data_IF_042959343147
#
_entry.id   IF_042959343147
#
_cell.length_a   1.000
_cell.length_b   1.000
_cell.length_c   1.000
_cell.angle_alpha   90.00
_cell.angle_beta   90.00
_cell.angle_gamma   90.00
#
_symmetry.space_group_name_H-M   'P 1'
#
loop_
_entity.id
_entity.type
_entity.pdbx_description
1 polymer ?
#
# COMPACT_ATOMS: atom_id res chain seq x y z
N UNK A 1 -40.27 -11.87 -9.17
CA UNK A 1 -39.53 -10.73 -9.38
C UNK A 1 -39.61 -9.82 -7.58
N UNK A 2 -38.46 -10.57 -6.48
CA UNK A 2 -38.07 -9.88 -5.39
C UNK A 2 -37.59 -8.93 -5.67
N UNK A 3 -38.60 -7.82 -5.65
CA UNK A 3 -37.74 -6.10 -5.62
C UNK A 3 -36.69 -6.42 -4.02
N UNK A 4 -35.89 -6.89 -4.26
CA UNK A 4 -34.70 -6.47 -3.15
C UNK A 4 -34.03 -5.02 -2.79
N UNK A 5 -34.94 -4.77 -1.68
CA UNK A 5 -34.70 -3.58 -1.01
C UNK A 5 -32.87 -2.99 -1.14
N UNK A 6 -32.87 -2.58 -2.02
CA UNK A 6 -31.41 -1.68 -2.42
C UNK A 6 -30.98 -1.21 -1.47
N UNK A 7 -30.47 -2.20 -0.17
CA UNK A 7 -29.99 -1.06 0.81
C UNK A 7 -28.84 0.00 0.55
N UNK A 8 -29.51 1.23 1.16
CA UNK A 8 -28.26 2.56 0.41
C UNK A 8 -27.68 2.67 1.94
N UNK A 9 -25.94 1.65 1.47
CA UNK A 9 -24.76 2.08 2.07
C UNK A 9 -24.28 3.50 1.89
N UNK A 10 -25.09 5.03 1.31
CA UNK A 10 -24.65 6.36 1.46
C UNK A 10 -24.02 6.99 2.51
N UNK A 11 -25.20 6.58 3.72
CA UNK A 11 -24.46 7.04 5.20
C UNK A 11 -23.41 6.54 5.43
N UNK A 12 -23.43 5.12 5.26
CA UNK A 12 -21.74 4.63 5.90
C UNK A 12 -20.82 5.10 5.28
N UNK A 13 -20.67 5.22 4.02
CA UNK A 13 -19.57 5.48 3.22
C UNK A 13 -19.75 7.35 2.79
N UNK A 14 -20.41 7.91 3.40
CA UNK A 14 -20.66 9.46 4.04
C UNK A 14 -19.65 9.52 5.07
N UNK A 15 -19.86 8.87 6.31
CA UNK A 15 -19.30 8.36 7.48
C UNK A 15 -17.60 8.04 7.27
N UNK A 16 -17.02 7.82 6.29
CA UNK A 16 -16.20 7.01 5.50
C UNK A 16 -15.47 8.15 5.09
N UNK A 17 -15.87 9.09 4.26
CA UNK A 17 -15.72 10.27 3.71
C UNK A 17 -15.11 11.13 4.91
N UNK A 18 -16.00 11.76 5.64
CA UNK A 18 -16.03 12.46 6.65
C UNK A 18 -14.68 12.08 7.56
N UNK A 19 -14.09 10.95 7.92
CA UNK A 19 -12.99 10.31 8.29
C UNK A 19 -11.57 10.40 7.44
N UNK A 20 -12.06 10.08 6.16
CA UNK A 20 -10.92 10.27 5.20
C UNK A 20 -10.46 12.06 5.02
N UNK A 21 -11.53 12.57 5.53
CA UNK A 21 -10.98 14.31 5.54
C UNK A 21 -10.48 14.75 6.63
N UNK A 22 -11.12 14.03 7.74
CA UNK A 22 -10.25 13.80 9.04
C UNK A 22 -9.49 13.64 9.19
N UNK A 23 -8.52 12.54 8.74
CA UNK A 23 -7.55 12.29 8.23
C UNK A 23 -6.48 12.86 7.68
N UNK A 24 -6.91 13.73 6.21
CA UNK A 24 -6.38 14.49 5.60
C UNK A 24 -5.76 15.89 6.46
N UNK A 25 -7.05 16.62 7.26
CA UNK A 25 -6.88 17.46 7.76
C UNK A 25 -5.49 17.09 9.09
N UNK A 26 -5.58 15.90 9.32
CA UNK A 26 -4.76 16.05 10.46
C UNK A 26 -3.34 15.52 10.21
N UNK A 27 -3.09 15.13 9.36
CA UNK A 27 -1.79 13.93 8.84
C UNK A 27 -1.13 14.74 7.33
N UNK A 28 -2.14 15.60 6.88
CA UNK A 28 -1.56 16.41 5.51
C UNK A 28 -0.88 17.11 5.80
N UNK A 29 0.86 16.94 5.15
CA UNK A 29 2.08 17.73 5.55
C UNK A 29 2.13 18.09 4.23
N UNK A 30 2.74 19.41 3.85
CA UNK A 30 2.55 19.91 2.53
C UNK A 30 4.16 19.87 2.05
N UNK A 31 4.80 19.04 2.14
CA UNK A 31 5.90 18.43 1.71
C UNK A 31 6.08 17.51 0.75
N UNK A 32 7.20 17.43 -0.19
CA UNK A 32 7.52 16.05 -1.09
C UNK A 32 8.97 16.42 -0.79
N UNK A 33 9.30 15.21 -0.74
CA UNK A 33 11.03 15.01 -0.16
C UNK A 33 11.52 15.11 -1.53
N UNK A 34 13.13 15.39 -1.35
CA UNK A 34 14.03 15.02 -2.48
C UNK A 34 14.21 14.04 -2.99
N UNK A 35 13.73 13.13 -2.11
CA UNK A 35 13.60 11.31 -2.64
C UNK A 35 12.22 11.35 -4.29
N UNK A 36 11.83 11.63 -3.83
CA UNK A 36 10.33 11.55 -4.15
C UNK A 36 10.16 12.37 -5.48
N UNK A 37 10.93 13.73 -5.70
CA UNK A 37 11.56 14.28 -7.13
C UNK A 37 11.85 14.09 -7.37
N UNK A 38 13.59 13.78 -7.21
CA UNK A 38 14.32 12.98 -8.30
C UNK A 38 13.73 11.93 -8.79
N UNK A 39 12.65 11.18 -8.33
CA UNK A 39 12.15 9.96 -9.13
C UNK A 39 11.49 10.94 -10.91
N UNK A 40 10.79 11.78 -10.55
CA UNK A 40 10.65 12.86 -11.76
C UNK A 40 11.70 13.33 -12.77
N UNK A 41 12.59 13.59 -12.48
CA UNK A 41 13.46 13.62 -12.91
C UNK A 41 14.24 12.49 -14.01
N UNK A 42 13.82 11.30 -13.52
CA UNK A 42 14.56 10.12 -13.88
C UNK A 42 13.58 9.78 -15.43
N UNK A 43 13.79 9.59 -16.47
CA UNK A 43 12.82 9.16 -17.37
C UNK A 43 13.53 8.38 -18.48
N UNK A 44 13.10 7.91 -19.84
CA UNK A 44 13.35 6.59 -20.66
C UNK A 44 14.18 7.53 -21.50
N UNK A 45 14.81 8.77 -21.70
CA UNK A 45 15.70 9.50 -22.74
C UNK A 45 16.98 8.72 -21.99
N UNK A 46 17.21 8.27 -21.12
CA UNK A 46 18.44 7.78 -20.56
C UNK A 46 18.42 5.96 -21.05
N UNK A 47 17.42 5.86 -21.14
CA UNK A 47 17.35 4.10 -21.57
C UNK A 47 16.20 3.49 -20.94
N UNK A 48 16.00 2.77 -21.34
CA UNK A 48 14.49 1.67 -20.24
C UNK A 48 14.99 1.71 -18.73
N UNK A 49 14.80 1.66 -17.98
CA UNK A 49 15.32 2.25 -16.65
C UNK A 49 14.00 1.95 -15.41
N UNK A 50 14.19 1.15 -14.83
CA UNK A 50 13.60 1.25 -13.54
C UNK A 50 13.15 2.41 -12.87
N UNK A 51 11.57 2.57 -12.59
CA UNK A 51 11.00 4.01 -12.74
C UNK A 51 11.34 5.15 -13.36
N UNK A 52 11.51 4.85 -14.94
CA UNK A 52 11.77 5.84 -15.87
C UNK A 52 10.48 6.70 -15.86
N UNK A 53 9.47 5.40 -15.67
CA UNK A 53 7.77 5.63 -16.38
C UNK A 53 7.18 7.03 -16.01
N UNK A 54 7.17 7.39 -14.64
CA UNK A 54 6.98 9.05 -14.24
C UNK A 54 7.34 10.19 -14.58
N UNK A 55 8.87 9.87 -14.65
CA UNK A 55 9.39 11.02 -15.45
C UNK A 55 9.60 11.38 -17.10
N UNK A 56 9.08 10.13 -17.75
CA UNK A 56 9.15 10.20 -19.04
C UNK A 56 7.65 10.49 -19.10
N UNK A 57 6.93 10.70 -18.46
CA UNK A 57 5.70 11.01 -18.46
C UNK A 57 5.50 12.39 -18.10
N UNK A 58 5.81 12.77 -17.19
CA UNK A 58 5.74 13.91 -16.61
C UNK A 58 6.81 14.89 -17.81
N UNK A 59 7.68 14.51 -18.32
CA UNK A 59 8.24 15.25 -19.50
C UNK A 59 7.43 15.68 -20.68
N UNK A 60 7.04 14.39 -20.86
CA UNK A 60 5.98 14.30 -21.90
C UNK A 60 4.82 15.18 -21.45
N UNK A 61 4.22 15.61 -20.83
CA UNK A 61 3.28 16.56 -20.50
C UNK A 61 3.74 17.95 -20.54
N UNK A 62 4.77 18.15 -19.68
CA UNK A 62 5.75 19.46 -20.16
C UNK A 62 5.47 19.87 -21.62
N UNK A 63 5.61 18.75 -22.32
CA UNK A 63 6.02 19.13 -23.77
C UNK A 63 4.98 19.63 -25.04
N UNK A 64 3.70 19.31 -24.14
CA UNK A 64 2.23 19.48 -24.81
C UNK A 64 1.56 20.61 -23.92
N UNK A 65 1.73 20.83 -22.59
CA UNK A 65 0.78 21.79 -21.79
C UNK A 65 1.95 23.06 -22.11
N UNK A 66 1.10 24.25 -21.74
CA UNK A 66 1.72 25.60 -21.96
C UNK A 66 2.31 26.06 -20.46
N UNK A 67 2.43 25.26 -19.94
CA UNK A 67 2.74 25.63 -18.66
C UNK A 67 4.38 25.12 -18.50
N UNK A 68 5.66 25.68 -17.67
CA UNK A 68 6.13 24.75 -17.38
C UNK A 68 6.37 23.93 -15.83
N UNK A 69 5.92 22.78 -16.42
CA UNK A 69 5.69 21.74 -15.52
C UNK A 69 7.16 21.35 -14.80
N UNK A 70 8.19 21.47 -14.84
CA UNK A 70 9.71 21.25 -14.50
C UNK A 70 9.98 22.28 -13.10
N UNK A 71 8.68 22.08 -12.49
CA UNK A 71 9.06 22.87 -10.96
C UNK A 71 8.38 21.79 -9.97
N UNK A 72 8.75 22.19 -8.67
CA UNK A 72 8.22 21.94 -7.31
C UNK A 72 6.81 21.71 -7.20
N UNK A 73 6.29 22.96 -7.24
CA UNK A 73 4.80 23.14 -7.48
C UNK A 73 3.95 22.11 -8.25
N UNK A 74 4.34 21.99 -9.50
CA UNK A 74 3.50 21.46 -10.45
C UNK A 74 3.80 19.68 -9.61
N UNK A 75 4.94 19.33 -9.47
CA UNK A 75 5.22 18.00 -9.17
C UNK A 75 4.07 17.38 -7.52
N UNK A 76 4.19 18.84 -6.94
CA UNK A 76 3.10 19.06 -5.44
C UNK A 76 1.92 18.55 -6.12
N UNK A 77 0.99 19.41 -7.17
CA UNK A 77 -0.11 19.21 -7.65
C UNK A 77 -0.17 18.03 -8.14
N UNK A 78 0.44 17.75 -8.72
CA UNK A 78 -0.11 16.22 -9.14
C UNK A 78 0.45 15.35 -8.47
N UNK A 79 1.11 15.03 -7.25
CA UNK A 79 1.21 14.11 -6.42
C UNK A 79 -0.29 14.54 -5.39
N UNK A 80 -0.34 15.84 -5.29
CA UNK A 80 -2.12 15.70 -4.70
C UNK A 80 -3.12 15.45 -5.29
N UNK A 81 -3.25 15.50 -6.83
CA UNK A 81 -4.27 14.83 -7.18
C UNK A 81 -4.39 13.52 -7.52
N UNK A 82 -3.08 13.08 -7.27
CA UNK A 82 -3.12 11.11 -7.53
C UNK A 82 -3.12 10.81 -6.21
N UNK A 83 -3.27 11.66 -5.11
CA UNK A 83 -3.74 11.41 -3.75
C UNK A 83 -5.00 10.98 -3.79
N UNK A 84 -5.84 12.26 -4.27
CA UNK A 84 -7.19 12.52 -4.44
C UNK A 84 -7.58 11.09 -5.16
N UNK A 85 -6.51 10.67 -6.20
CA UNK A 85 -7.59 9.75 -7.03
C UNK A 85 -7.33 8.26 -6.62
N UNK A 86 -6.52 7.98 -5.59
CA UNK A 86 -6.17 7.07 -4.79
C UNK A 86 -7.91 7.17 -3.47
N UNK A 87 -8.13 8.01 -3.16
CA UNK A 87 -9.11 8.04 -2.01
C UNK A 87 -10.72 7.85 -2.80
N UNK A 88 -10.70 8.14 -4.10
CA UNK A 88 -11.48 7.65 -5.54
C UNK A 88 -11.86 6.50 -5.59
N UNK A 89 -10.52 6.09 -6.06
CA UNK A 89 -10.50 4.42 -6.21
C UNK A 89 -10.42 3.50 -5.23
N UNK A 90 -10.13 3.63 -4.08
CA UNK A 90 -10.60 3.57 -2.57
C UNK A 90 -12.00 2.96 -1.84
N UNK A 91 -12.86 4.29 -2.42
CA UNK A 91 -14.17 4.42 -2.01
C UNK A 91 -15.40 3.77 -3.16
N UNK A 92 -13.86 3.89 -4.17
CA UNK A 92 -14.95 2.66 -5.67
C UNK A 92 -14.98 0.91 -5.54
N UNK A 93 -13.51 0.82 -4.95
CA UNK A 93 -13.28 -0.22 -4.00
C UNK A 93 -14.46 -0.54 -3.08
N UNK A 94 -14.90 0.29 -2.14
CA UNK A 94 -15.60 -0.80 -1.06
C UNK A 94 -17.26 -0.52 -1.19
N UNK A 95 -17.32 0.76 -2.34
CA UNK A 95 -19.11 0.46 -2.83
C UNK A 95 -19.08 -0.38 -3.80
N UNK A 96 -17.75 -0.56 -4.54
CA UNK A 96 -18.11 -1.75 -5.49
C UNK A 96 -18.62 -3.32 -4.34
N UNK A 97 -17.50 -3.59 -3.37
CA UNK A 97 -17.63 -4.44 -2.54
C UNK A 97 -18.65 -4.63 -1.71
N UNK A 98 -19.40 -3.95 -0.91
CA UNK A 98 -20.85 -3.27 -0.24
C UNK A 98 -21.88 -3.95 -1.08
N UNK A 99 -22.10 -3.02 -2.57
CA UNK A 99 -22.79 -3.83 -3.30
C UNK A 99 -23.10 -4.97 -3.75
N UNK A 100 -22.14 -5.76 -3.56
CA UNK A 100 -21.77 -7.29 -4.07
C UNK A 100 -21.93 -8.37 -2.99
N UNK A 101 -21.74 -7.60 -1.55
CA UNK A 101 -21.66 -8.73 -0.23
C UNK A 101 -23.58 -9.47 -0.44
N UNK A 102 -23.37 -10.26 0.14
CA UNK A 102 -24.64 -10.87 0.62
C UNK A 102 -25.07 -10.04 2.02
N UNK A 103 -26.36 -10.03 2.32
CA UNK A 103 -27.05 -9.56 3.37
C UNK A 103 -26.04 -9.62 4.94
N UNK A 104 -26.13 -11.04 4.66
CA UNK A 104 -25.37 -11.60 5.73
C UNK A 104 -23.76 -11.22 6.28
N UNK A 105 -23.34 -10.84 5.17
CA UNK A 105 -21.91 -10.14 5.43
C UNK A 105 -21.62 -8.98 5.50
N UNK A 106 -22.86 -8.02 4.88
CA UNK A 106 -22.37 -6.66 4.71
C UNK A 106 -21.86 -5.67 6.05
N UNK A 107 -22.42 -6.49 7.63
CA UNK A 107 -22.06 -5.76 8.83
C UNK A 107 -20.34 -6.39 8.85
N UNK A 108 -19.84 -7.50 8.26
CA UNK A 108 -18.26 -7.99 8.45
C UNK A 108 -17.84 -7.25 7.59
N UNK A 109 -18.33 -7.02 6.23
CA UNK A 109 -17.51 -5.91 5.07
C UNK A 109 -17.37 -4.52 5.56
N UNK A 110 -18.48 -4.27 6.34
CA UNK A 110 -18.26 -2.42 7.13
C UNK A 110 -17.16 -2.41 8.17
N UNK A 111 -16.69 -3.77 8.86
CA UNK A 111 -15.98 -3.73 10.17
C UNK A 111 -14.55 -3.49 9.13
N UNK A 112 -14.02 -4.73 7.99
CA UNK A 112 -12.90 -4.71 7.69
C UNK A 112 -12.98 -3.49 7.05
N UNK A 113 -13.68 -2.73 6.35
CA UNK A 113 -13.64 -1.54 5.22
C UNK A 113 -13.05 -0.57 6.63
N UNK A 114 -13.57 -0.41 7.65
CA UNK A 114 -13.36 1.01 8.98
C UNK A 114 -12.08 0.58 9.32
N UNK A 115 -11.62 -1.14 9.51
CA UNK A 115 -10.30 -1.40 10.11
C UNK A 115 -9.26 -0.93 8.86
N UNK A 116 -9.29 -1.33 7.21
CA UNK A 116 -8.11 -1.19 6.22
C UNK A 116 -8.18 0.71 6.42
N UNK A 117 -9.41 1.32 6.30
CA UNK A 117 -9.23 2.71 6.69
C UNK A 117 -8.80 3.47 7.80
N UNK A 118 -8.72 2.81 8.67
CA UNK A 118 -7.44 3.61 9.79
C UNK A 118 -6.07 3.29 9.14
N UNK A 119 -5.88 2.50 8.27
CA UNK A 119 -4.49 2.29 8.03
C UNK A 119 -4.50 3.22 6.59
N UNK A 120 -5.43 3.37 5.68
CA UNK A 120 -5.26 3.64 3.99
C UNK A 120 -5.52 4.67 4.04
N UNK A 121 -6.15 5.72 5.35
CA UNK A 121 -6.53 6.75 5.20
C UNK A 121 -5.37 7.59 5.41
N UNK A 122 -4.58 7.47 6.50
CA UNK A 122 -3.05 8.60 6.62
C UNK A 122 -2.07 8.03 5.77
N UNK A 123 -2.25 6.59 5.21
CA UNK A 123 -0.87 6.54 4.22
C UNK A 123 -0.01 7.44 3.70
N UNK A 124 -0.74 7.89 2.25
CA UNK A 124 -0.46 8.53 1.52
C UNK A 124 -0.44 10.31 1.53
N UNK A 125 -0.96 10.54 3.03
CA UNK A 125 -1.17 12.25 3.04
C UNK A 125 -0.38 12.91 4.41
N UNK A 126 0.51 11.60 4.56
CA UNK A 126 1.62 11.81 5.94
C UNK A 126 2.99 12.05 5.32
N UNK A 127 3.80 12.91 5.69
CA UNK A 127 5.30 13.75 5.68
C UNK A 127 5.92 12.59 4.59
N UNK A 128 6.04 11.50 5.64
CA UNK A 128 6.55 10.50 4.95
C UNK A 128 6.41 9.31 3.81
N UNK A 129 5.27 9.25 3.29
CA UNK A 129 4.57 8.74 2.19
C UNK A 129 4.01 9.59 1.52
N UNK A 130 3.77 11.02 1.36
CA UNK A 130 3.03 11.80 0.38
C UNK A 130 4.55 12.10 -1.06
N UNK A 131 3.98 11.40 -2.27
CA UNK A 131 4.38 11.42 -3.27
C UNK A 131 5.25 10.27 -3.44
N UNK A 132 5.36 9.49 -2.58
CA UNK A 132 6.10 7.98 -3.04
C UNK A 132 4.99 7.31 -4.12
N UNK A 133 5.99 6.54 -4.23
CA UNK A 133 5.37 5.29 -5.79
C UNK A 133 4.20 4.82 -5.42
N UNK A 134 4.35 4.29 -4.64
CA UNK A 134 3.00 3.32 -3.89
C UNK A 134 1.52 4.29 -3.85
N UNK A 135 1.38 5.31 -4.33
CA UNK A 135 0.07 5.88 -4.41
C UNK A 135 -0.27 5.25 -5.98
N UNK A 136 0.29 5.40 -6.69
CA UNK A 136 0.04 4.99 -8.42
C UNK A 136 -0.06 3.52 -8.19
N UNK A 137 1.29 2.77 -7.63
CA UNK A 137 0.11 1.13 -7.84
C UNK A 137 -0.61 0.99 -6.86
N UNK A 138 -1.12 1.19 -5.96
CA UNK A 138 -2.35 1.26 -5.13
C UNK A 138 -3.28 1.73 -6.34
N UNK A 139 -3.71 2.55 -6.43
CA UNK A 139 -4.68 3.37 -7.80
C UNK A 139 -4.79 2.07 -8.49
N UNK A 140 -3.86 1.78 -9.47
CA UNK A 140 -4.13 0.65 -10.34
C UNK A 140 -4.04 -0.93 -9.80
N UNK A 141 -3.88 -1.15 -8.37
CA UNK A 141 -4.18 -1.96 -7.78
C UNK A 141 -5.87 -2.13 -7.46
N UNK A 142 -6.09 -1.07 -6.68
CA UNK A 142 -7.68 -0.98 -6.85
C UNK A 142 -8.27 -1.13 -7.74
N UNK A 143 -8.57 -0.77 -8.79
CA UNK A 143 -8.96 -0.58 -10.23
C UNK A 143 -8.83 -2.17 -10.66
N UNK A 144 -8.00 -3.15 -10.77
CA UNK A 144 -7.96 -3.86 -11.21
C UNK A 144 -8.84 -4.78 -10.28
N UNK A 145 -8.89 -4.50 -9.02
CA UNK A 145 -9.40 -5.45 -7.72
C UNK A 145 -11.45 -5.42 -7.91
N UNK A 146 -11.55 -4.14 -8.24
CA UNK A 146 -13.10 -3.32 -9.13
C UNK A 146 -13.39 -4.35 -10.25
N UNK A 147 -12.37 -4.26 -11.03
CA UNK A 147 -12.54 -4.89 -12.80
C UNK A 147 -12.52 -6.73 -12.65
N UNK A 148 -12.05 -7.41 -11.34
CA UNK A 148 -12.16 -8.57 -11.60
C UNK A 148 -13.56 -8.79 -10.38
N UNK A 149 -13.95 -8.28 -9.39
CA UNK A 149 -15.04 -8.66 -8.54
C UNK A 149 -16.71 -8.24 -9.62
N UNK A 150 -16.41 -7.05 -10.50
CA UNK A 150 -17.05 -6.75 -11.19
C UNK A 150 -17.63 -7.77 -12.38
N UNK A 151 -16.49 -8.21 -12.93
CA UNK A 151 -16.18 -9.27 -14.02
C UNK A 151 -16.02 -8.81 -15.32
N UNK A 152 -15.60 -7.36 -15.58
CA UNK A 152 -15.66 -6.76 -16.82
C UNK A 152 -14.74 -6.11 -16.85
N UNK A 153 -14.13 -6.05 -18.13
CA UNK A 153 -12.63 -5.57 -19.20
C UNK A 153 -10.90 -6.14 -17.89
N UNK A 154 -11.24 -7.24 -17.42
CA UNK A 154 -10.64 -8.27 -16.48
C UNK A 154 -8.94 -7.69 -17.38
N UNK A 155 -9.18 -8.31 -18.61
CA UNK A 155 -8.21 -7.95 -19.65
C UNK A 155 -6.96 -6.61 -19.08
N UNK A 156 -7.69 -5.53 -18.73
CA UNK A 156 -7.29 -4.28 -18.65
C UNK A 156 -5.82 -4.32 -16.96
N UNK A 157 -5.92 -5.43 -16.68
CA UNK A 157 -5.28 -5.79 -15.60
C UNK A 157 -3.64 -6.42 -15.76
N UNK A 158 -4.15 -6.48 -17.43
CA UNK A 158 -2.41 -6.30 -17.63
C UNK A 158 -1.27 -5.34 -18.62
N UNK A 159 -2.06 -4.42 -19.15
CA UNK A 159 -1.27 -3.08 -19.71
C UNK A 159 -1.04 -2.70 -18.28
N UNK A 160 -2.20 -2.46 -16.98
CA UNK A 160 -1.79 -1.55 -15.69
C UNK A 160 -0.50 -2.34 -15.03
N UNK A 161 -0.33 -3.71 -15.29
CA UNK A 161 0.41 -4.11 -14.21
C UNK A 161 1.94 -3.83 -15.31
N UNK A 162 2.04 -3.69 -16.39
CA UNK A 162 3.13 -3.55 -16.92
C UNK A 162 3.56 -1.77 -16.66
N UNK A 163 2.71 -1.27 -16.50
CA UNK A 163 2.80 0.43 -16.20
C UNK A 163 3.20 0.17 -14.78
N UNK A 164 2.62 -0.21 -13.95
CA UNK A 164 3.16 -0.31 -12.21
C UNK A 164 4.54 -1.20 -12.39
N UNK A 165 4.67 -2.06 -13.18
CA UNK A 165 6.33 -2.62 -12.65
C UNK A 165 7.15 -1.41 -13.50
N UNK A 166 6.93 -0.50 -14.59
CA UNK A 166 7.61 0.56 -15.24
C UNK A 166 7.90 1.97 -14.35
N UNK A 167 6.82 2.08 -13.17
CA UNK A 167 6.78 2.89 -12.07
C UNK A 167 7.72 2.49 -11.36
N UNK A 168 7.52 1.27 -10.77
CA UNK A 168 8.18 0.96 -9.68
C UNK A 168 8.29 -0.99 -9.46
N UNK A 169 9.41 -1.29 -9.86
CA UNK A 169 9.66 -2.74 -9.94
C UNK A 169 9.27 -3.39 -8.41
N UNK A 170 9.07 -2.89 -7.64
CA UNK A 170 8.77 -3.52 -5.84
C UNK A 170 7.25 -3.83 -6.07
N UNK A 171 6.39 -3.38 -6.97
CA UNK A 171 5.04 -4.09 -7.48
C UNK A 171 4.78 -5.42 -7.38
N UNK A 172 6.05 -6.31 -8.34
CA UNK A 172 5.50 -7.66 -8.01
C UNK A 172 5.95 -8.15 -6.56
N UNK A 173 6.40 -7.99 -6.11
CA UNK A 173 6.52 -8.30 -4.36
C UNK A 173 4.93 -7.79 -3.21
N UNK A 174 4.49 -6.57 -3.53
CA UNK A 174 3.76 -6.39 -3.08
C UNK A 174 2.09 -6.17 -3.70
N UNK A 175 1.87 -5.10 -4.89
CA UNK A 175 -0.04 -5.28 -5.08
C UNK A 175 0.20 -5.93 -6.26
N UNK A 176 0.86 -6.79 -7.11
CA UNK A 176 0.85 -7.37 -8.05
C UNK A 176 -0.38 -9.07 -7.21
N UNK A 177 0.54 -8.82 -5.96
CA UNK A 177 -0.08 -10.63 -5.62
C UNK A 177 -1.55 -10.79 -5.22
N UNK A 178 -1.90 -9.93 -4.41
CA UNK A 178 -3.64 -9.32 -4.67
C UNK A 178 -4.32 -9.66 -5.80
N UNK A 179 -3.65 -8.94 -7.23
CA UNK A 179 -4.45 -9.79 -8.35
C UNK A 179 -4.04 -10.98 -9.09
N UNK A 180 -3.55 -11.14 -8.64
CA UNK A 180 -2.79 -13.14 -9.03
C UNK A 180 -3.71 -13.90 -8.27
N UNK A 181 -4.12 -13.35 -6.52
CA UNK A 181 -4.51 -14.47 -5.79
C UNK A 181 -6.04 -14.60 -6.28
N UNK A 182 -6.36 -12.83 -6.52
CA UNK A 182 -7.73 -12.75 -7.22
C UNK A 182 -8.10 -13.74 -8.14
N UNK A 183 -7.40 -13.48 -9.31
CA UNK A 183 -7.35 -14.31 -10.43
C UNK A 183 -7.39 -15.86 -10.13
N UNK A 184 -6.76 -15.71 -9.26
CA UNK A 184 -6.48 -17.41 -9.10
C UNK A 184 -8.25 -18.42 -8.15
N UNK A 185 -8.36 -17.30 -7.49
CA UNK A 185 -9.44 -17.81 -6.82
C UNK A 185 -10.96 -17.89 -7.74
N UNK A 186 -11.29 -16.76 -8.73
CA UNK A 186 -11.99 -17.57 -10.33
C UNK A 186 -11.44 -18.19 -10.77
N UNK A 187 -10.08 -18.46 -11.14
CA UNK A 187 -9.96 -19.59 -12.25
C UNK A 187 -10.87 -20.73 -11.16
N UNK A 188 -10.42 -21.01 -9.81
CA UNK A 188 -10.97 -22.54 -8.70
C UNK A 188 -11.93 -22.10 -8.75
N UNK A 189 -12.71 -21.28 -8.40
CA UNK A 189 -13.99 -21.04 -7.01
C UNK A 189 -14.93 -20.41 -8.32
N UNK A 190 -14.90 -19.67 -9.44
CA UNK A 190 -15.23 -19.01 -10.16
C UNK A 190 -16.19 -19.68 -11.41
N UNK A 191 -16.81 -18.89 -12.19
CA UNK A 191 -17.80 -19.68 -13.30
C UNK A 191 -17.09 -20.17 -13.83
N UNK A 192 -17.40 -21.39 -14.54
CA UNK A 192 -16.34 -22.46 -15.44
C UNK A 192 -16.63 -21.72 -16.08
N UNK A 193 -17.73 -21.20 -17.78
CA UNK A 193 -17.33 -20.90 -18.69
C UNK A 193 -16.50 -19.57 -18.60
N UNK A 194 -15.67 -18.60 -18.08
CA UNK A 194 -15.15 -17.88 -17.56
C UNK A 194 -13.61 -18.29 -17.54
N UNK A 195 -13.67 -19.50 -17.22
CA UNK A 195 -12.23 -20.05 -16.46
C UNK A 195 -11.20 -20.14 -17.48
N UNK A 196 -11.40 -20.53 -18.44
CA UNK A 196 -10.38 -19.98 -19.76
C UNK A 196 -9.34 -18.96 -19.91
N UNK A 197 -10.48 -17.96 -20.00
CA UNK A 197 -10.46 -16.54 -19.99
C UNK A 197 -9.22 -16.20 -19.12
N UNK A 198 -9.75 -16.60 -17.53
CA UNK A 198 -9.02 -16.19 -16.59
C UNK A 198 -7.37 -16.45 -16.12
N UNK A 199 -7.67 -17.79 -16.67
CA UNK A 199 -6.47 -18.38 -17.05
C UNK A 199 -5.22 -17.75 -17.93
N UNK A 200 -5.81 -17.21 -19.09
CA UNK A 200 -4.91 -16.61 -19.82
C UNK A 200 -4.57 -15.30 -19.25
N UNK A 201 -5.71 -14.47 -18.56
CA UNK A 201 -5.13 -13.25 -17.90
C UNK A 201 -4.00 -13.36 -16.94
N UNK A 202 -4.07 -14.35 -15.78
CA UNK A 202 -3.22 -14.60 -15.15
C UNK A 202 -1.98 -14.64 -15.88
N UNK A 203 -1.91 -16.12 -16.55
CA UNK A 203 -0.76 -16.35 -16.97
C UNK A 203 0.02 -14.80 -17.62
N UNK A 204 -0.50 -14.23 -18.68
CA UNK A 204 0.04 -12.94 -19.37
C UNK A 204 0.36 -11.79 -18.23
N UNK A 205 -0.54 -11.71 -17.40
CA UNK A 205 -0.19 -10.72 -16.15
C UNK A 205 1.30 -11.32 -15.39
N UNK A 206 1.41 -12.40 -15.07
CA UNK A 206 2.29 -13.05 -14.55
C UNK A 206 3.23 -12.66 -15.50
N UNK A 207 3.50 -13.34 -16.30
CA UNK A 207 4.85 -13.51 -17.42
C UNK A 207 5.16 -12.17 -17.55
N UNK A 208 4.43 -11.14 -17.95
CA UNK A 208 4.40 -9.98 -18.33
C UNK A 208 5.13 -9.17 -16.98
N UNK A 209 4.61 -9.17 -15.63
CA UNK A 209 5.30 -9.10 -14.55
C UNK A 209 6.55 -9.25 -14.44
N UNK A 210 6.75 -10.62 -15.00
CA UNK A 210 8.28 -11.52 -14.21
C UNK A 210 9.05 -11.13 -15.66
N UNK A 211 8.86 -11.15 -16.77
CA UNK A 211 9.89 -10.75 -17.61
C UNK A 211 10.15 -9.16 -17.57
N UNK A 212 9.48 -8.24 -16.84
CA UNK A 212 9.77 -6.91 -16.66
C UNK A 212 10.47 -6.64 -15.11
N UNK A 213 10.49 -8.02 -14.26
CA UNK A 213 11.11 -7.89 -13.35
C UNK A 213 12.80 -8.46 -13.57
N UNK A 214 12.63 -9.07 -14.24
CA UNK A 214 14.00 -9.64 -14.54
C UNK A 214 14.91 -8.89 -15.02
N UNK A 215 14.08 -8.28 -16.31
CA UNK A 215 14.65 -7.08 -17.21
C UNK A 215 15.59 -5.92 -16.16
N UNK A 216 14.27 -5.23 -15.65
CA UNK A 216 14.92 -4.42 -14.50
C UNK A 216 15.82 -4.60 -13.56
N UNK A 217 15.97 -5.70 -13.12
CA UNK A 217 16.90 -6.45 -12.18
C UNK A 217 18.36 -6.28 -12.56
N UNK A 218 18.60 -7.16 -13.67
CA UNK A 218 19.52 -7.80 -14.80
C UNK A 218 20.07 -6.82 -15.84
N UNK A 219 19.75 -5.94 -16.63
CA UNK A 219 19.67 -5.31 -17.51
C UNK A 219 19.25 -4.06 -17.71
N UNK A 220 18.53 -3.54 -16.97
CA UNK A 220 18.16 -2.04 -16.84
C UNK A 220 19.57 -0.95 -16.58
N UNK A 221 20.58 -1.10 -16.97
CA UNK A 221 21.85 -0.46 -16.18
C UNK A 221 22.33 0.45 -17.08
N UNK A 222 22.23 2.07 -16.88
CA UNK A 222 22.88 2.82 -17.74
C UNK A 222 24.19 3.29 -17.53
N UNK A 223 24.97 3.03 -18.03
CA UNK A 223 26.93 3.92 -17.34
C UNK A 223 26.32 5.02 -18.54
N UNK A 224 26.87 6.04 -17.53
CA UNK A 224 26.93 7.31 -18.00
C UNK A 224 27.13 8.58 -16.92
N UNK A 225 28.19 9.20 -16.94
CA UNK A 225 28.35 10.20 -16.07
C UNK A 225 27.76 11.60 -16.01
N UNK A 226 27.82 11.83 -17.64
CA UNK A 226 27.07 13.05 -18.01
C UNK A 226 25.04 12.78 -17.73
N UNK A 227 24.39 11.81 -18.05
CA UNK A 227 23.46 11.55 -17.73
C UNK A 227 23.09 11.66 -15.98
N UNK A 228 23.99 11.27 -15.05
CA UNK A 228 23.85 11.48 -13.73
C UNK A 228 23.98 13.06 -13.26
N UNK A 229 24.68 13.87 -14.21
CA UNK A 229 24.75 15.37 -13.68
C UNK A 229 23.18 16.26 -14.48
N UNK A 230 23.00 15.26 -15.60
CA UNK A 230 21.40 15.77 -16.45
C UNK A 230 20.28 15.65 -15.36
N UNK A 231 20.16 14.43 -14.53
CA UNK A 231 18.96 13.61 -13.68
C UNK A 231 20.02 14.58 -12.54
N UNK A 232 20.84 14.75 -11.81
CA UNK A 232 21.34 16.03 -10.84
C UNK A 232 20.41 17.62 -11.20
N UNK A 233 20.65 17.75 -12.50
CA UNK A 233 20.34 19.01 -12.24
C UNK A 233 18.50 19.30 -12.59
N UNK A 234 18.09 18.66 -13.01
CA UNK A 234 16.62 18.43 -13.68
C UNK A 234 15.97 17.74 -11.88
N UNK A 235 16.60 16.98 -11.02
CA UNK A 235 16.20 16.77 -9.83
C UNK A 235 16.12 18.07 -8.78
N UNK A 236 17.24 19.25 -8.87
CA UNK A 236 17.38 19.93 -8.47
C UNK A 236 16.13 21.14 -8.56
N UNK A 237 15.97 20.97 -9.81
CA UNK A 237 14.78 22.24 -10.38
C UNK A 237 13.24 21.60 -9.51
N UNK A 238 13.33 20.05 -9.56
CA UNK A 238 12.29 20.06 -8.63
C UNK A 238 11.92 20.05 -7.04
N UNK A 239 13.09 20.14 -6.75
CA UNK A 239 13.05 20.53 -5.16
C UNK A 239 12.78 21.39 -4.91
N UNK A 240 11.82 21.26 -3.52
CA UNK A 240 11.62 22.49 -2.80
C UNK A 240 12.52 23.86 -2.78
N UNK A 241 13.74 23.10 -2.15
CA UNK A 241 14.87 24.54 -2.46
C UNK A 241 15.71 24.93 -3.73
N UNK A 242 15.40 24.46 -4.67
CA UNK A 242 16.14 24.48 -6.37
C UNK A 242 17.56 23.69 -5.95
N UNK A 243 18.03 22.63 -5.14
CA UNK A 243 19.61 22.62 -4.65
C UNK A 243 19.77 21.07 -4.39
N UNK A 244 18.47 20.17 -3.83
CA UNK A 244 17.83 18.74 -2.83
C UNK A 244 18.18 18.05 -4.69
N UNK A 245 18.41 16.88 -4.35
CA UNK A 245 18.40 15.59 -4.85
C UNK A 245 18.79 14.22 -3.75
N UNK A 246 18.38 12.99 -4.16
CA UNK A 246 18.56 11.86 -3.78
C UNK A 246 19.71 11.06 -4.59
N UNK A 247 21.27 10.70 -3.90
CA UNK A 247 22.05 10.48 -4.26
C UNK A 247 22.02 9.08 -4.56
N UNK A 248 21.42 8.37 -3.78
CA UNK A 248 20.84 7.11 -3.89
C UNK A 248 19.95 6.20 -4.52
N UNK A 249 18.74 7.05 -4.94
CA UNK A 249 18.14 6.76 -6.07
C UNK A 249 19.28 6.83 -7.59
N UNK A 250 19.71 7.76 -8.00
CA UNK A 250 20.57 8.02 -9.05
C UNK A 250 21.73 6.67 -8.90
N UNK A 251 22.13 6.36 -7.74
CA UNK A 251 23.23 5.81 -7.64
C UNK A 251 22.29 4.23 -8.23
N UNK A 252 21.50 4.06 -7.77
CA UNK A 252 21.06 2.62 -7.54
C UNK A 252 20.08 2.33 -9.44
N UNK A 253 19.57 3.36 -9.59
CA UNK A 253 18.65 3.26 -11.18
C UNK A 253 19.21 3.83 -12.22
N UNK A 254 20.15 4.16 -12.18
CA UNK A 254 20.76 4.95 -13.43
C UNK A 254 22.37 4.73 -13.27
N UNK A 255 23.59 4.40 -12.46
CA UNK A 255 24.57 3.95 -12.35
C UNK A 255 25.02 2.34 -11.87
N UNK A 256 23.80 1.56 -11.93
CA UNK A 256 23.51 0.44 -11.44
C UNK A 256 24.78 -0.14 -10.29
N UNK A 257 25.11 0.75 -9.55
CA UNK A 257 26.13 0.52 -8.33
C UNK A 257 25.20 -0.84 -7.29
N UNK A 258 26.17 -1.74 -7.05
CA UNK A 258 25.32 -2.27 -5.92
C UNK A 258 24.84 -2.40 -4.55
N UNK A 259 23.57 -1.60 -4.72
CA UNK A 259 22.72 -1.56 -3.86
C UNK A 259 22.71 -2.63 -2.85
N UNK A 260 22.40 -3.54 -3.27
CA UNK A 260 22.12 -4.71 -2.27
C UNK A 260 23.24 -4.94 -1.43
N UNK A 261 24.47 -5.25 -1.19
CA UNK A 261 25.44 -5.08 -0.66
C UNK A 261 25.39 -3.81 0.54
N UNK A 262 25.18 -2.81 0.18
CA UNK A 262 25.27 -1.47 0.70
C UNK A 262 23.59 -1.37 1.54
N UNK A 263 22.88 -1.99 0.68
CA UNK A 263 21.57 -2.41 1.93
C UNK A 263 21.45 -3.38 2.78
N UNK A 264 22.46 -4.38 2.31
CA UNK A 264 22.48 -5.29 3.58
C UNK A 264 23.06 -5.08 5.24
N UNK A 265 24.39 -4.14 4.29
CA UNK A 265 25.22 -3.03 5.42
C UNK A 265 24.31 -2.57 6.42
N UNK A 266 23.48 -1.54 6.01
CA UNK A 266 22.51 -0.87 6.57
C UNK A 266 21.20 -1.33 7.14
N UNK A 267 20.81 -2.43 6.19
CA UNK A 267 20.07 -3.22 7.57
C UNK A 267 20.41 -3.82 8.36
N UNK A 268 21.87 -4.21 8.38
CA UNK A 268 22.11 -5.34 9.75
C UNK A 268 22.44 -3.79 10.62
N UNK A 269 22.90 -2.61 10.53
CA UNK A 269 22.40 -1.69 11.52
C UNK A 269 21.86 -1.41 11.89
N UNK A 270 20.09 -1.78 11.31
CA UNK A 270 19.03 -0.98 11.39
C UNK A 270 18.27 -2.84 12.16
N UNK A 271 19.14 -3.96 11.97
CA UNK A 271 18.57 -5.19 12.84
C UNK A 271 17.86 -5.19 14.05
N UNK A 272 18.08 -4.38 15.21
CA UNK A 272 17.66 -3.84 16.51
C UNK A 272 16.06 -3.26 16.16
N UNK A 273 15.65 -2.76 14.87
CA UNK A 273 14.60 -2.39 14.43
C UNK A 273 13.64 -3.69 14.15
N UNK A 274 14.00 -4.58 13.89
CA UNK A 274 12.99 -5.55 13.09
C UNK A 274 12.19 -6.04 14.78
N UNK A 275 12.92 -6.49 15.82
CA UNK A 275 12.56 -7.75 16.85
C UNK A 275 11.19 -6.23 17.41
N UNK A 276 11.40 -5.00 17.29
CA UNK A 276 10.61 -4.06 18.01
C UNK A 276 9.55 -3.81 16.96
N UNK A 277 9.64 -4.08 15.57
CA UNK A 277 8.63 -4.12 14.81
C UNK A 277 7.42 -4.98 15.03
N UNK A 278 8.26 -6.26 15.42
CA UNK A 278 7.34 -7.94 15.32
C UNK A 278 6.90 -7.76 16.43
N UNK A 279 7.42 -7.36 17.79
CA UNK A 279 6.33 -7.16 18.65
C UNK A 279 5.42 -6.01 18.83
N UNK A 280 5.56 -5.55 18.26
CA UNK A 280 4.38 -4.14 17.98
C UNK A 280 2.96 -4.31 17.11
N UNK A 281 3.25 -5.44 16.40
CA UNK A 281 2.31 -5.89 15.15
C UNK A 281 2.41 -7.34 15.72
N UNK A 282 2.85 -7.69 16.81
CA UNK A 282 2.56 -9.12 17.24
C UNK A 282 1.28 -9.49 17.36
N UNK A 283 -0.11 -9.15 17.88
CA UNK A 283 -1.03 -9.32 17.75
C UNK A 283 -1.92 -9.28 16.50
N UNK A 284 -1.72 -8.69 15.54
CA UNK A 284 -2.36 -8.30 13.91
C UNK A 284 -1.39 -10.07 13.65
N UNK A 285 -0.19 -9.90 13.30
CA UNK A 285 0.48 -11.39 13.17
C UNK A 285 -0.42 -12.76 13.34
N UNK A 286 -0.48 -12.69 14.93
CA UNK A 286 -1.16 -13.93 15.45
C UNK A 286 -2.45 -14.13 14.83
N UNK A 287 -2.99 -13.04 15.17
CA UNK A 287 -4.64 -13.25 15.09
C UNK A 287 -4.62 -13.15 13.45
N UNK A 288 -4.12 -12.85 12.38
CA UNK A 288 -4.35 -13.04 11.33
C UNK A 288 -3.60 -14.48 10.73
N UNK A 289 -2.68 -14.57 11.26
CA UNK A 289 -2.03 -16.02 10.38
C UNK A 289 -2.79 -17.23 11.45
N UNK A 290 -3.67 -16.73 12.27
CA UNK A 290 -4.74 -17.89 13.48
C UNK A 290 -5.58 -17.95 12.38
N UNK A 291 -6.68 -17.03 12.18
CA UNK A 291 -7.14 -16.94 11.16
C UNK A 291 -7.62 -17.50 9.95
N UNK A 292 -5.95 -17.16 9.12
CA UNK A 292 -6.31 -18.08 7.56
C UNK A 292 -5.71 -19.15 7.87
N UNK A 293 -4.83 -19.32 9.19
CA UNK A 293 -5.02 -21.21 9.30
C UNK A 293 -6.27 -22.22 9.85
N UNK A 294 -7.13 -21.37 10.36
CA UNK A 294 -8.18 -21.85 10.71
C UNK A 294 -8.80 -22.33 9.39
N UNK A 295 -9.07 -20.74 8.59
CA UNK A 295 -9.72 -21.34 6.90
C UNK A 295 -9.35 -22.41 5.81
N UNK A 296 -7.95 -22.70 6.55
CA UNK A 296 -7.30 -23.35 5.73
C UNK A 296 -7.71 -24.95 5.94
N UNK A 297 -7.44 -24.99 7.09
CA UNK A 297 -7.64 -26.50 8.35
C UNK A 297 -9.28 -26.99 7.86
N UNK A 298 -10.01 -25.87 8.03
CA UNK A 298 -11.20 -26.52 7.78
C UNK A 298 -11.52 -27.85 7.02
N UNK A 299 -12.17 -28.67 7.94
CA UNK A 299 -12.42 -30.15 7.09
C UNK A 299 -13.51 -30.08 6.20
N UNK A 300 -14.73 -29.10 6.08
CA UNK A 300 -15.86 -28.91 5.49
C UNK A 300 -15.79 -28.09 3.94
N UNK A 301 -14.52 -27.82 3.82
CA UNK A 301 -14.36 -27.47 2.53
C UNK A 301 -13.66 -28.21 1.40
N UNK A 302 -13.93 -27.74 0.24
CA UNK A 302 -13.05 -28.53 -1.20
C UNK A 302 -11.91 -27.96 -1.24
N UNK A 303 -11.30 -28.86 -1.75
CA UNK A 303 -9.87 -29.52 -1.94
C UNK A 303 -9.40 -28.02 -2.52
N UNK A 304 -10.16 -27.45 -3.90
CA UNK A 304 -10.18 -25.96 -4.81
C UNK A 304 -9.99 -24.46 -3.67
N UNK A 305 -10.89 -24.87 -2.47
CA UNK A 305 -11.52 -23.48 -1.56
C UNK A 305 -10.01 -23.61 -0.58
N UNK A 306 -9.51 -25.10 -0.22
CA UNK A 306 -8.70 -25.24 0.49
C UNK A 306 -7.33 -24.53 -0.40
N UNK A 307 -7.25 -24.97 -1.19
CA UNK A 307 -5.52 -24.25 -2.39
C UNK A 307 -5.65 -22.45 -1.82
N UNK A 308 -7.19 -22.32 -2.16
CA UNK A 308 -7.35 -20.71 -2.79
C UNK A 308 -7.11 -19.96 -1.12
N UNK A 309 -7.03 -20.35 -0.11
CA UNK A 309 -7.31 -20.28 1.14
C UNK A 309 -5.95 -20.11 1.48
N UNK A 310 -4.94 -21.25 1.07
CA UNK A 310 -3.54 -21.74 1.04
C UNK A 310 -2.84 -20.29 -0.19
N UNK A 311 -3.18 -20.01 -0.58
CA UNK A 311 -2.60 -18.65 -1.77
C UNK A 311 -3.09 -17.55 -1.11
N UNK A 312 -4.19 -17.48 -0.13
CA UNK A 312 -4.62 -15.88 0.32
C UNK A 312 -3.13 -15.93 1.53
N UNK A 313 -2.79 -17.09 2.30
CA UNK A 313 -2.09 -17.26 3.31
C UNK A 313 -0.33 -16.83 2.40
N UNK A 314 0.08 -17.35 1.78
CA UNK A 314 1.29 -17.11 0.91
C UNK A 314 1.37 -16.06 -0.27
N UNK A 315 0.36 -15.67 -0.17
CA UNK A 315 0.60 -14.48 -1.00
C UNK A 315 1.13 -13.12 -0.44
N UNK A 316 0.99 -13.27 0.99
CA UNK A 316 1.56 -12.32 1.86
C UNK A 316 2.95 -12.45 1.93
N UNK A 317 3.35 -13.95 1.84
CA UNK A 317 4.83 -14.37 1.99
C UNK A 317 5.60 -13.96 1.10
N UNK A 318 4.91 -13.34 0.06
CA UNK A 318 5.80 -12.44 -1.37
C UNK A 318 6.82 -11.61 -0.93
N UNK A 319 6.24 -10.92 0.07
CA UNK A 319 6.45 -9.27 0.91
C UNK A 319 7.68 -9.86 1.70
N UNK A 320 8.10 -11.12 2.51
CA UNK A 320 8.95 -11.59 3.10
C UNK A 320 10.43 -10.63 2.30
N UNK A 321 10.68 -11.41 1.53
CA UNK A 321 12.17 -10.03 1.01
C UNK A 321 12.53 -8.63 1.20
N UNK A 322 11.29 -8.37 1.05
CA UNK A 322 11.35 -7.02 1.55
C UNK A 322 11.40 -6.53 3.15
N UNK A 323 10.78 -7.18 3.75
CA UNK A 323 11.65 -7.31 4.99
C UNK A 323 12.82 -7.80 5.68
N UNK A 324 13.51 -8.66 5.00
CA UNK A 324 14.59 -8.83 4.82
C UNK A 324 15.79 -7.91 3.92
N UNK A 325 15.59 -7.15 3.26
CA UNK A 325 16.67 -6.54 2.20
C UNK A 325 16.12 -5.67 2.73
N UNK A 326 15.12 -4.53 2.84
CA UNK A 326 14.85 -3.19 2.73
C UNK A 326 14.18 -2.89 4.53
N UNK A 327 14.88 -1.53 4.83
CA UNK A 327 14.03 -0.59 6.28
C UNK A 327 13.03 -0.27 6.41
N UNK A 328 12.03 -0.13 5.61
CA UNK A 328 10.76 0.57 5.90
C UNK A 328 9.79 -0.61 6.21
N UNK A 329 9.88 -1.20 7.51
CA UNK A 329 9.00 -2.11 7.99
C UNK A 329 7.94 -1.82 8.14
N UNK A 330 7.45 -0.59 8.67
CA UNK A 330 6.30 -0.19 8.96
C UNK A 330 5.72 -0.16 7.59
N UNK A 331 6.10 0.84 6.22
CA UNK A 331 5.02 0.25 4.85
C UNK A 331 5.17 -1.14 4.49
N UNK A 332 5.91 -2.19 4.56
CA UNK A 332 5.56 -3.19 3.79
C UNK A 332 4.60 -3.84 5.18
N UNK A 333 4.65 -3.54 6.37
CA UNK A 333 3.40 -3.89 7.10
C UNK A 333 1.80 -3.26 7.06
N UNK A 334 2.22 -1.70 6.45
CA UNK A 334 1.06 -1.30 5.37
C UNK A 334 0.59 -2.51 4.35
N UNK A 335 1.45 -2.51 3.27
CA UNK A 335 0.92 -3.44 2.55
C UNK A 335 0.65 -4.89 2.29
N UNK A 336 1.02 -5.59 3.97
CA UNK A 336 0.38 -6.64 4.20
C UNK A 336 -0.97 -6.98 4.49
N UNK A 337 -0.64 -6.12 5.42
CA UNK A 337 -2.44 -5.87 6.28
C UNK A 337 -3.13 -5.18 5.06
N UNK A 338 -2.77 -4.65 4.04
CA UNK A 338 -4.13 -3.94 2.84
C UNK A 338 -4.24 -5.36 1.81
N UNK A 339 -2.88 -6.18 1.78
CA UNK A 339 -3.09 -7.37 0.85
C UNK A 339 -4.40 -8.33 1.83
N UNK A 340 -3.90 -8.37 2.88
CA UNK A 340 -5.21 -9.66 3.61
C UNK A 340 -6.31 -9.29 3.66
N UNK A 341 -6.80 -7.66 4.07
CA UNK A 341 -8.21 -6.96 4.40
C UNK A 341 -8.73 -7.32 3.41
N UNK A 342 -8.08 -6.65 2.22
CA UNK A 342 -8.60 -6.05 0.48
C UNK A 342 -9.00 -7.25 0.23
N UNK A 343 -7.94 -8.74 0.48
CA UNK A 343 -8.65 -9.98 -0.21
C UNK A 343 -9.65 -10.42 0.35
N UNK A 344 -9.64 -10.25 2.02
CA UNK A 344 -11.01 -10.84 2.67
C UNK A 344 -12.56 -10.19 1.97
N UNK A 345 -12.44 -8.40 2.07
CA UNK A 345 -13.30 -8.00 1.93
C UNK A 345 -13.48 -8.33 0.43
N UNK A 346 -12.90 -8.77 -0.57
CA UNK A 346 -13.04 -8.92 -2.25
C UNK A 346 -13.72 -10.35 -2.04
N UNK A 347 -13.45 -10.78 -1.22
CA UNK A 347 -13.60 -12.46 -0.81
C UNK A 347 -15.50 -12.22 -0.91
N UNK A 348 -15.65 -12.31 0.04
CA UNK A 348 -16.74 -11.78 0.65
C UNK A 348 -17.92 -11.23 -0.47
N UNK A 349 -17.20 -10.23 -1.34
CA UNK A 349 -17.66 -9.41 -2.49
C UNK A 349 -17.83 -10.62 -3.70
N UNK A 350 -17.11 -11.52 -3.73
CA UNK A 350 -17.25 -12.42 -4.95
C UNK A 350 -18.24 -13.53 -4.81
N UNK A 351 -18.42 -13.45 -2.95
CA UNK A 351 -19.74 -14.67 -2.89
C UNK A 351 -19.15 -15.58 -1.71
N UNK A 352 -18.17 -15.62 -1.10
CA UNK A 352 -17.35 -15.81 -0.04
C UNK A 352 -18.09 -15.91 1.17
N UNK A 353 -19.22 -16.94 1.21
CA UNK A 353 -19.96 -16.90 2.84
C UNK A 353 -18.82 -17.67 3.89
N UNK A 354 -18.25 -18.16 3.54
CA UNK A 354 -17.01 -18.91 4.55
C UNK A 354 -16.21 -17.89 5.76
N UNK A 355 -15.57 -17.01 4.55
CA UNK A 355 -14.81 -16.14 4.90
C UNK A 355 -15.52 -15.04 5.90
N UNK A 356 -16.94 -14.78 5.72
CA UNK A 356 -17.77 -13.93 6.74
C UNK A 356 -17.98 -14.55 7.52
N UNK A 357 -18.39 -15.86 8.05
CA UNK A 357 -18.47 -16.89 9.08
C UNK A 357 -17.32 -17.02 10.04
N UNK A 358 -16.06 -17.01 9.53
CA UNK A 358 -14.71 -17.15 10.48
C UNK A 358 -14.45 -16.16 10.95
N UNK A 359 -14.92 -15.07 10.20
CA UNK A 359 -14.48 -13.16 10.58
C UNK A 359 -15.49 -13.31 12.47
N UNK A 360 -16.85 -13.84 12.32
CA UNK A 360 -17.65 -13.65 13.06
C UNK A 360 -17.41 -14.48 14.29
N UNK A 361 -16.80 -15.44 14.12
CA UNK A 361 -15.46 -16.34 14.99
C UNK A 361 -14.77 -15.73 15.78
N UNK A 362 -14.20 -14.97 14.93
CA UNK A 362 -12.47 -13.99 15.15
C UNK A 362 -13.10 -12.57 16.24
N UNK A 363 -14.29 -12.07 15.32
CA UNK A 363 -14.78 -11.23 16.81
C UNK A 363 -15.41 -11.49 17.95
N UNK A 364 -15.65 -12.72 18.30
CA UNK A 364 -15.92 -13.25 19.36
C UNK A 364 -14.83 -13.84 20.40
N UNK A 365 -13.95 -14.38 19.56
CA UNK A 365 -12.30 -14.47 20.50
C UNK A 365 -11.85 -12.67 20.95
N UNK A 366 -11.74 -11.75 19.54
CA UNK A 366 -11.48 -10.52 20.05
C UNK A 366 -12.11 -10.17 21.15
N UNK A 367 -13.38 -10.18 21.30
CA UNK A 367 -14.60 -9.78 22.30
C UNK A 367 -13.80 -10.10 23.82
N UNK A 368 -12.86 -11.29 23.95
CA UNK A 368 -12.59 -11.76 25.36
C UNK A 368 -10.94 -11.17 25.56
N UNK A 369 -10.19 -10.41 25.00
CA UNK A 369 -9.29 -9.93 24.85
C UNK A 369 -9.33 -9.07 26.55
N UNK A 370 -8.03 -9.32 27.01
CA UNK A 370 -7.35 -8.43 28.33
C UNK A 370 -7.29 -7.54 28.16
N UNK A 371 -8.07 -6.54 28.88
CA UNK A 371 -7.31 -4.69 28.81
C UNK A 371 -5.93 -4.20 27.84
N UNK A 372 -4.93 -4.98 28.54
CA UNK A 372 -3.92 -4.92 28.00
C UNK A 372 -3.18 -5.22 26.86
N UNK A 373 -4.09 -6.91 25.98
CA UNK A 373 -4.25 -7.27 25.05
C UNK A 373 -4.89 -6.30 24.04
N UNK A 374 -5.58 -5.35 24.18
CA UNK A 374 -6.75 -5.08 23.39
C UNK A 374 -5.99 -3.19 23.36
N UNK A 375 -5.03 -2.89 24.65
CA UNK A 375 -3.84 -1.83 24.17
C UNK A 375 -3.07 -1.97 23.41
N UNK A 376 -2.51 -3.37 23.03
CA UNK A 376 -1.31 -3.36 22.58
C UNK A 376 -2.13 -3.49 20.94
N UNK A 377 -3.51 -4.32 21.08
CA UNK A 377 -3.86 -3.91 19.46
C UNK A 377 -4.54 -3.01 18.75
N UNK A 378 -4.56 -2.18 19.88
CA UNK A 378 -4.68 -0.68 19.47
C UNK A 378 -3.51 0.11 19.39
N UNK A 379 -2.68 -0.39 19.77
CA UNK A 379 -1.20 0.99 19.52
C UNK A 379 -0.51 1.37 18.26
N UNK A 380 -0.80 0.25 17.20
CA UNK A 380 -0.11 0.31 16.02
C UNK A 380 -1.32 1.03 15.21
N UNK A 381 -2.30 1.55 15.53
CA UNK A 381 -3.35 1.77 14.95
C UNK A 381 -3.18 3.59 15.39
N UNK A 382 -2.70 3.56 16.20
CA UNK A 382 -2.48 5.11 16.73
C UNK A 382 -1.01 5.98 16.69
N UNK A 383 -0.26 5.27 16.28
CA UNK A 383 1.04 5.05 15.44
C UNK A 383 0.17 5.78 14.38
N UNK A 384 1.35 7.24 13.91
CA UNK A 384 1.46 7.86 12.86
C UNK A 384 1.95 6.44 12.01
N UNK A 385 1.16 5.77 10.93
CA UNK A 385 1.64 4.50 10.20
C UNK A 385 2.84 5.31 9.50
N UNK A 386 3.89 4.32 9.63
CA UNK A 386 4.88 3.74 8.67
C UNK A 386 6.27 5.14 8.75
N UNK A 387 6.34 5.42 9.79
CA UNK A 387 7.92 6.27 10.59
C UNK A 387 8.55 4.73 10.76
N UNK A 388 10.24 4.85 10.86
CA UNK A 388 10.58 4.06 11.62
C UNK A 388 10.33 4.04 13.12
N UNK A 389 10.87 2.04 13.08
CA UNK A 389 9.87 1.50 13.90
C UNK A 389 11.18 1.01 15.21
N UNK A 390 11.87 2.24 15.38
CA UNK A 390 13.03 2.19 16.68
C UNK A 390 11.90 2.70 17.75
N UNK A 391 13.23 1.89 18.93
CA UNK A 391 12.37 2.50 20.46
C UNK A 391 12.28 3.67 20.94
N UNK A 392 13.48 4.59 20.22
CA UNK A 392 13.70 6.29 20.08
C UNK A 392 12.02 6.79 19.35
N UNK A 393 11.75 6.20 18.32
CA UNK A 393 11.10 6.74 17.53
C UNK A 393 9.33 6.16 17.98
N UNK A 394 9.71 5.32 18.66
CA UNK A 394 8.23 5.12 19.49
C UNK A 394 7.70 5.79 20.71
N UNK A 395 9.03 6.07 21.47
CA UNK A 395 9.05 7.31 22.59
C UNK A 395 8.50 8.63 21.89
N UNK A 396 9.20 8.84 21.32
CA UNK A 396 8.72 10.33 20.58
C UNK A 396 7.50 10.38 19.77
N UNK A 397 7.30 9.48 18.95
CA UNK A 397 5.83 9.14 18.50
C UNK A 397 4.22 9.18 19.63
N UNK A 398 4.93 8.21 20.75
CA UNK A 398 4.18 8.43 21.94
C UNK A 398 4.12 10.07 22.79
N UNK A 399 5.04 10.64 22.81
CA UNK A 399 5.23 11.70 23.45
C UNK A 399 4.31 13.10 22.16
N UNK A 400 4.35 12.70 21.08
CA UNK A 400 3.75 13.50 20.10
C UNK A 400 2.41 12.98 20.29
N UNK A 401 2.07 12.12 20.33
CA UNK A 401 0.72 11.51 20.63
C UNK A 401 -0.14 12.19 22.04
N UNK A 402 0.83 12.26 22.93
CA UNK A 402 0.13 12.48 24.01
C UNK A 402 0.69 14.52 24.27
N UNK A 403 1.47 14.80 23.63
CA UNK A 403 1.57 16.16 24.30
C UNK A 403 1.59 16.87 22.61
N UNK A 404 1.22 16.38 21.56
CA UNK A 404 1.29 17.41 20.72
C UNK A 404 0.67 18.89 20.84
N UNK A 405 1.06 19.84 20.87
CA UNK A 405 0.61 21.32 21.01
C UNK A 405 -0.80 21.59 20.54
N UNK A 406 -1.55 20.62 19.69
CA UNK A 406 -2.80 20.66 19.77
C UNK A 406 -3.63 19.85 20.63
N UNK A 407 -3.40 18.78 20.86
CA UNK A 407 -4.26 17.87 21.43
C UNK A 407 -3.55 17.52 22.91
N UNK A 408 -2.13 18.14 23.40
CA UNK A 408 -1.48 18.00 24.58
C UNK A 408 -2.13 18.90 25.75
N UNK A 409 -2.34 20.22 24.91
CA UNK A 409 -2.92 21.61 25.68
C UNK A 409 -4.35 20.88 26.38
N UNK A 410 -5.24 20.11 24.99
CA UNK A 410 -6.55 19.37 25.64
C UNK A 410 -6.18 18.67 26.84
N UNK A 411 -4.95 17.78 27.14
CA UNK A 411 -4.91 16.72 27.96
C UNK A 411 -4.37 17.01 29.47
N UNK A 412 -3.05 17.71 29.37
CA UNK A 412 -2.32 18.48 30.24
C UNK A 412 -1.75 19.83 30.00
N UNK A 413 -2.51 20.63 30.47
CA UNK A 413 -1.92 22.11 30.19
C UNK A 413 -0.81 22.11 31.33
N UNK A 414 0.44 23.17 30.50
CA UNK A 414 1.58 23.01 31.32
C UNK A 414 2.58 22.34 30.86
N UNK A 415 2.56 21.60 30.48
CA UNK A 415 3.30 19.85 30.09
C UNK A 415 4.76 20.19 28.96
N UNK A 416 3.69 21.09 28.20
CA UNK A 416 4.81 21.68 26.79
C UNK A 416 5.78 21.91 27.31
N UNK A 417 5.68 22.90 28.35
CA UNK A 417 7.16 23.60 28.96
C UNK A 417 8.24 22.86 29.55
N UNK A 418 7.73 21.45 30.41
CA UNK A 418 8.99 20.62 30.92
C UNK A 418 9.69 19.75 29.83
N UNK A 419 8.76 19.08 28.96
CA UNK A 419 9.14 18.54 27.98
C UNK A 419 10.93 18.92 26.90
N UNK A 420 10.83 19.98 26.71
CA UNK A 420 12.20 20.76 25.78
C UNK A 420 13.53 20.14 26.70
N UNK A 421 13.48 20.21 28.10
CA UNK A 421 14.09 20.06 28.55
C UNK A 421 14.51 18.43 29.20
N UNK A 422 13.89 17.87 28.96
CA UNK A 422 13.88 15.97 29.24
C UNK A 422 14.57 15.04 27.90
N UNK A 423 14.40 15.68 27.04
CA UNK A 423 14.73 15.13 25.32
C UNK A 423 15.31 15.49 24.60
N UNK A 424 16.62 14.58 24.21
CA UNK A 424 17.47 15.24 23.35
C UNK A 424 17.18 15.56 22.24
#
# INVERSE_FOLDING_TARGET
MNTTTRKNHLPFLGGMALFALACFVRYFRSQITHYNTTLFAMNYDYGFISRGFLGTFWKWLDGILPYDLMTYTAVYNFTGLCTVIYFICLFWFYKTALKHSTEKDIRNQQHLIVFLSVFAFPMFVGKAMFGRLDVYLFIFMLIGMVLIIKEKFEWLIIPMGIICMCIHQGFVFTNANTLLVMLFYKILLGKPEKRKQYIAIFALFFLSISALFLYFEFFSHVNGEAIVEEVKANAKLLSQTGTMYNPSIINHEILGKDVFLDEIKYHNYNMQDFPVFIVLFAPYIYYGFRFFFRLVKDKNITAATRVVYFAFLMGGATMVPQFLLKVDYGRYMFHLIFYYVSLLIAAMAMGDNKVGGDLDSLKAELKKLTPLTFIWFLYPLLLTPFKDVTISTQIHNLAEMLFVEDVGVFLIPGLSEVIPDILP
#
